data_IF_817719538756
#
_entry.id   IF_817719538756
#
_cell.length_a   1.000
_cell.length_b   1.000
_cell.length_c   1.000
_cell.angle_alpha   90.00
_cell.angle_beta   90.00
_cell.angle_gamma   90.00
#
_symmetry.space_group_name_H-M   'P 1'
#
loop_
_entity.id
_entity.type
_entity.pdbx_description
1 polymer ?
#
# COMPACT_ATOMS: atom_id res chain seq x y z
N UNK A 1 11.65 3.01 -2.73
CA UNK A 1 10.42 3.03 -3.33
C UNK A 1 9.49 3.60 -1.67
N UNK A 2 8.10 4.37 -1.82
CA UNK A 2 7.68 4.76 -1.28
C UNK A 2 6.18 4.62 -0.96
N UNK A 3 6.00 4.46 0.49
CA UNK A 3 4.36 3.34 0.25
C UNK A 3 3.71 4.75 1.50
N UNK A 4 2.46 5.03 1.18
CA UNK A 4 1.42 5.91 1.34
C UNK A 4 0.79 4.62 2.51
N UNK A 5 0.82 4.56 3.70
CA UNK A 5 0.12 3.71 5.00
C UNK A 5 -1.20 4.44 5.00
N UNK A 6 -2.91 3.75 4.63
CA UNK A 6 -3.72 3.78 5.01
C UNK A 6 -3.97 4.13 6.31
N UNK A 7 -4.94 5.07 6.70
CA UNK A 7 -5.08 5.01 8.11
C UNK A 7 -5.63 3.94 8.74
N UNK A 8 -6.21 2.75 7.67
CA UNK A 8 -6.76 1.76 8.50
C UNK A 8 -5.60 0.69 8.41
N UNK A 9 -4.24 0.87 8.26
CA UNK A 9 -3.36 -0.21 8.39
C UNK A 9 -2.12 0.53 9.59
N UNK A 10 -2.48 1.59 10.19
CA UNK A 10 -0.87 1.99 11.24
C UNK A 10 -0.29 1.34 11.77
N UNK A 11 -1.21 0.83 12.94
CA UNK A 11 -1.05 0.20 13.55
C UNK A 11 -0.18 -1.17 13.13
N UNK A 12 -0.63 -1.86 12.30
CA UNK A 12 0.04 -2.81 11.65
C UNK A 12 1.62 -3.18 10.60
N UNK A 13 0.98 -1.53 9.69
CA UNK A 13 1.89 -0.99 9.06
C UNK A 13 3.29 -0.93 10.19
N UNK A 14 3.70 -0.52 11.22
CA UNK A 14 4.52 -0.67 11.81
C UNK A 14 5.20 -1.81 12.11
N UNK A 15 4.75 -2.68 12.45
CA UNK A 15 4.63 -3.93 12.85
C UNK A 15 5.28 -5.02 11.23
N UNK A 16 4.77 -4.80 10.33
CA UNK A 16 4.94 -5.27 8.71
C UNK A 16 6.68 -4.70 8.96
N UNK A 17 6.34 -3.25 8.74
CA UNK A 17 8.01 -3.02 8.44
C UNK A 17 9.31 -2.82 9.67
N UNK A 18 9.03 -3.10 10.30
CA UNK A 18 9.65 -3.90 11.38
C UNK A 18 10.35 -5.12 11.09
N UNK A 19 9.14 -6.23 10.20
CA UNK A 19 9.63 -7.62 9.91
C UNK A 19 10.39 -6.85 8.85
N UNK A 20 10.20 -6.06 7.60
CA UNK A 20 11.06 -6.14 6.80
C UNK A 20 12.39 -5.12 7.07
N UNK A 21 12.61 -4.69 8.45
CA UNK A 21 14.15 -4.03 8.97
C UNK A 21 14.62 -5.73 9.11
N UNK A 22 14.16 -6.07 9.77
CA UNK A 22 14.85 -7.36 10.69
C UNK A 22 15.32 -8.36 9.39
N UNK A 23 14.79 -8.64 8.61
CA UNK A 23 14.79 -9.56 7.14
C UNK A 23 15.87 -9.03 6.20
N UNK A 24 16.70 -7.65 6.57
CA UNK A 24 17.96 -7.18 5.96
C UNK A 24 17.07 -6.37 4.79
N UNK A 25 15.57 -6.48 4.71
CA UNK A 25 15.75 -5.68 3.10
C UNK A 25 16.21 -4.22 2.76
N UNK A 26 15.90 -3.53 3.73
CA UNK A 26 15.98 -2.11 3.96
C UNK A 26 17.47 -2.04 3.35
N UNK A 27 18.51 -2.80 3.58
CA UNK A 27 19.97 -2.66 2.92
C UNK A 27 20.13 -2.78 1.67
N UNK A 28 19.17 -3.50 1.02
CA UNK A 28 18.94 -3.85 -0.27
C UNK A 28 18.30 -3.17 -1.26
N UNK A 29 16.80 -2.50 -0.47
CA UNK A 29 15.77 -2.04 -1.65
C UNK A 29 15.29 -0.95 -0.29
N UNK A 30 15.62 0.10 -0.61
CA UNK A 30 15.00 1.56 0.32
C UNK A 30 13.97 1.74 0.08
N UNK A 31 12.90 1.04 1.09
CA UNK A 31 11.69 1.42 1.59
C UNK A 31 10.77 2.26 2.34
N UNK A 32 10.62 3.14 3.01
CA UNK A 32 9.88 3.68 3.38
C UNK A 32 8.53 3.88 3.34
N UNK A 33 7.64 3.70 4.62
CA UNK A 33 6.54 4.28 4.85
C UNK A 33 6.08 5.38 5.46
N UNK A 34 5.54 6.14 4.80
CA UNK A 34 4.75 7.44 5.47
C UNK A 34 3.55 7.31 5.77
N UNK A 35 2.29 8.06 6.69
CA UNK A 35 1.34 8.08 7.14
C UNK A 35 1.08 9.48 6.68
N UNK A 36 -1.04 9.18 6.79
CA UNK A 36 -1.77 10.54 5.97
C UNK A 36 -0.97 11.92 7.13
N UNK A 37 -0.63 11.53 8.40
CA UNK A 37 -0.76 12.89 9.37
C UNK A 37 0.53 13.25 8.75
N UNK A 38 1.90 12.62 7.71
CA UNK A 38 2.79 12.88 7.56
C UNK A 38 2.91 13.40 6.10
N UNK A 39 1.41 13.37 5.70
CA UNK A 39 1.11 13.94 4.41
C UNK A 39 0.23 15.35 4.53
N UNK A 40 -0.48 15.82 5.55
CA UNK A 40 -0.99 16.15 6.03
C UNK A 40 -2.21 16.45 5.58
N UNK A 41 -2.68 15.02 4.93
CA UNK A 41 -4.26 14.45 4.67
C UNK A 41 -4.90 13.81 5.59
N UNK A 42 -6.56 14.53 5.48
CA UNK A 42 -7.22 14.28 6.62
C UNK A 42 -7.72 12.70 6.58
N UNK A 43 -7.64 11.88 7.86
CA UNK A 43 -7.76 10.66 7.79
C UNK A 43 -9.45 10.08 7.66
N UNK A 44 -10.30 11.52 7.31
CA UNK A 44 -11.45 10.78 6.50
C UNK A 44 -11.60 11.57 5.20
N UNK A 45 -10.58 11.79 4.18
CA UNK A 45 -10.23 12.37 2.80
C UNK A 45 -10.73 11.23 2.07
N UNK A 46 -11.54 11.12 1.26
CA UNK A 46 -11.78 10.30 -0.20
C UNK A 46 -10.85 9.34 -0.72
N UNK A 47 -11.65 8.23 -1.92
CA UNK A 47 -10.42 7.75 -1.86
C UNK A 47 -10.05 7.86 -3.20
N UNK A 48 -10.36 9.04 -3.60
CA UNK A 48 -9.81 9.89 -5.24
C UNK A 48 -8.96 10.73 -4.32
N UNK A 49 -8.75 11.35 -3.83
CA UNK A 49 -8.06 12.04 -3.06
C UNK A 49 -6.83 11.54 -2.55
N UNK A 50 -6.83 10.64 -1.67
CA UNK A 50 -6.06 9.61 -1.51
C UNK A 50 -5.09 8.77 -2.52
N UNK A 51 -5.37 8.55 -3.46
CA UNK A 51 -5.12 7.87 -4.54
C UNK A 51 -4.50 8.85 -5.48
N UNK A 52 -4.97 10.19 -5.57
CA UNK A 52 -4.36 11.11 -6.66
C UNK A 52 -2.78 11.62 -5.90
N UNK A 53 -2.72 11.89 -4.32
CA UNK A 53 -1.94 12.12 -4.07
C UNK A 53 -1.05 10.90 -3.57
N UNK A 54 -1.06 9.84 -3.94
CA UNK A 54 -0.59 8.58 -3.95
C UNK A 54 0.74 8.70 -5.32
N UNK A 55 -0.31 9.05 -6.57
CA UNK A 55 0.16 9.33 -7.90
C UNK A 55 1.51 9.94 -7.90
N UNK A 56 0.27 11.36 -7.45
CA UNK A 56 1.46 12.73 -7.74
C UNK A 56 2.91 12.57 -6.86
N UNK A 57 2.78 11.82 -6.09
CA UNK A 57 4.14 11.85 -5.13
C UNK A 57 4.80 10.58 -5.65
N UNK A 58 4.38 9.70 -6.57
CA UNK A 58 5.22 8.63 -7.05
C UNK A 58 5.40 7.39 -5.68
N UNK A 59 4.08 7.43 -5.01
CA UNK A 59 4.44 6.52 -4.06
C UNK A 59 2.92 5.43 -4.39
N UNK A 60 3.51 4.29 -3.81
CA UNK A 60 2.29 2.91 -3.61
C UNK A 60 1.01 3.30 -2.26
N UNK A 61 -0.14 2.91 -3.08
CA UNK A 61 -0.78 3.21 -1.59
C UNK A 61 -1.17 2.06 -0.83
N UNK A 62 -0.69 1.71 0.47
CA UNK A 62 -0.93 0.52 0.98
C UNK A 62 -2.09 0.23 1.69
N UNK A 63 -2.94 -0.95 1.68
CA UNK A 63 -4.31 -1.14 2.53
C UNK A 63 -4.82 -2.14 3.03
N UNK A 64 -5.61 -2.33 3.94
CA UNK A 64 -6.32 -3.70 3.67
C UNK A 64 -7.89 -3.65 3.91
N UNK A 65 -8.47 -2.52 3.87
CA UNK A 65 -9.64 -2.91 3.59
C UNK A 65 -10.21 -1.32 3.48
N UNK A 66 -10.46 -0.46 2.20
CA UNK A 66 -11.01 0.22 1.94
C UNK A 66 -12.18 -0.03 0.98
N UNK A 67 -13.71 0.05 1.63
CA UNK A 67 -14.66 -1.11 1.19
C UNK A 67 -15.55 0.77 0.94
N UNK A 68 -14.81 1.70 0.54
CA UNK A 68 -15.92 2.62 0.66
C UNK A 68 -17.02 1.98 -0.77
N UNK A 69 -17.89 2.49 -0.85
CA UNK A 69 -18.89 2.30 -2.11
C UNK A 69 -19.59 3.55 -2.72
N UNK A 70 -19.43 4.07 -3.63
CA UNK A 70 -19.82 4.98 -4.34
C UNK A 70 -18.42 5.38 -5.92
N UNK A 71 -19.16 6.50 -5.67
CA UNK A 71 -18.61 7.29 -7.07
C UNK A 71 -17.19 7.55 -6.43
N UNK A 72 -16.53 7.52 -5.55
CA UNK A 72 -15.57 7.87 -4.87
C UNK A 72 -14.69 6.78 -4.21
N UNK A 73 -14.80 5.34 -4.68
CA UNK A 73 -14.15 4.19 -4.24
C UNK A 73 -12.93 4.17 -4.99
N UNK A 74 -12.16 3.70 -4.34
CA UNK A 74 -10.12 3.39 -4.97
C UNK A 74 -11.25 2.90 -6.56
N UNK A 75 -12.06 1.48 -6.37
CA UNK A 75 -12.11 0.65 -7.98
C UNK A 75 -12.80 1.55 -8.37
N UNK A 76 -13.60 2.80 -8.36
CA UNK A 76 -13.94 3.75 -9.37
C UNK A 76 -12.72 4.94 -10.32
N UNK A 77 -12.29 5.02 -9.11
CA UNK A 77 -10.90 6.36 -9.17
C UNK A 77 -9.94 5.19 -10.33
N UNK A 78 -9.97 4.46 -9.70
CA UNK A 78 -8.80 3.46 -10.28
C UNK A 78 -9.51 2.93 -12.23
N UNK A 79 -10.23 2.79 -12.28
CA UNK A 79 -11.36 2.51 -13.47
C UNK A 79 -11.18 3.84 -14.35
N UNK A 80 -11.26 5.27 -13.52
CA UNK A 80 -11.52 6.33 -14.57
C UNK A 80 -10.13 6.89 -14.88
N UNK A 81 -8.98 6.56 -13.76
CA UNK A 81 -7.91 7.39 -13.66
C UNK A 81 -6.82 7.05 -13.75
N UNK A 82 -6.53 5.92 -13.94
CA UNK A 82 -5.50 4.79 -14.05
C UNK A 82 -4.92 5.17 -15.76
N UNK A 83 -3.65 5.26 -15.53
CA UNK A 83 -2.69 4.94 -16.60
C UNK A 83 -1.46 4.20 -16.38
N UNK A 84 -1.20 3.79 -17.97
CA UNK A 84 0.15 2.80 -17.94
C UNK A 84 1.48 3.43 -17.26
N UNK A 85 1.23 4.81 -16.75
CA UNK A 85 2.05 4.69 -15.75
C UNK A 85 2.13 5.05 -14.02
N UNK A 86 0.52 4.82 -14.02
CA UNK A 86 0.13 4.46 -12.82
C UNK A 86 0.78 3.54 -11.66
N UNK A 87 1.02 3.87 -10.15
CA UNK A 87 1.59 2.56 -9.38
C UNK A 87 0.61 1.99 -9.11
N UNK A 88 0.55 0.84 -8.71
CA UNK A 88 -0.63 -0.16 -8.83
C UNK A 88 -1.00 0.37 -6.67
N UNK A 89 -2.35 -0.10 -6.08
CA UNK A 89 -2.92 -0.15 -5.05
C UNK A 89 -2.56 -1.48 -4.35
N UNK A 90 -1.72 -1.75 -2.91
CA UNK A 90 -1.55 -2.81 -3.00
C UNK A 90 -3.00 -3.16 -1.11
N UNK A 91 -3.45 -3.77 -1.49
CA UNK A 91 -4.53 -4.57 -0.24
C UNK A 91 -3.70 -6.31 0.51
N UNK A 92 -3.36 -5.96 1.71
CA UNK A 92 -3.35 -7.25 2.51
C UNK A 92 -4.83 -7.38 2.70
N UNK A 93 -4.96 -8.99 2.51
CA UNK A 93 -5.85 -9.62 2.57
C UNK A 93 -6.49 -9.75 4.17
N UNK A 94 -5.90 -9.69 5.34
CA UNK A 94 -6.66 -9.45 6.38
C UNK A 94 -5.51 -9.13 7.58
N UNK A 95 -5.58 -7.75 7.71
CA UNK A 95 -4.55 -6.72 8.60
C UNK A 95 -4.94 -7.54 10.20
N UNK A 96 -5.64 -8.05 10.72
CA UNK A 96 -5.65 -8.67 11.75
C UNK A 96 -4.40 -9.91 12.36
N UNK A 97 -3.72 -10.43 10.82
CA UNK A 97 -3.27 -11.62 10.72
C UNK A 97 -1.81 -11.40 10.48
N UNK A 98 -1.69 -9.58 10.40
CA UNK A 98 -0.62 -9.30 10.24
C UNK A 98 0.37 -9.18 12.00
N UNK A 99 -0.92 -8.65 12.15
CA UNK A 99 -0.27 -8.66 13.92
C UNK A 99 -0.27 -9.71 14.79
N UNK A 100 -1.23 -11.39 14.22
CA UNK A 100 -1.32 -12.26 15.38
C UNK A 100 -0.27 -13.78 14.55
N UNK A 101 0.04 -13.28 13.71
CA UNK A 101 0.65 -14.92 12.83
C UNK A 101 1.75 -14.44 11.82
N UNK A 102 3.07 -14.90 12.42
CA UNK A 102 3.86 -14.72 12.02
C UNK A 102 4.29 -15.19 10.27
N UNK A 103 3.98 -16.29 9.89
CA UNK A 103 3.88 -16.96 8.76
C UNK A 103 3.34 -15.87 7.63
N UNK A 104 1.63 -16.16 7.82
CA UNK A 104 1.23 -14.84 7.39
C UNK A 104 1.63 -13.62 6.83
N UNK A 105 2.43 -12.82 7.93
CA UNK A 105 3.41 -11.58 8.00
C UNK A 105 4.49 -11.75 6.87
N UNK A 106 4.92 -13.01 6.85
CA UNK A 106 6.27 -13.21 6.24
C UNK A 106 5.84 -13.21 4.84
N UNK A 107 4.58 -14.14 4.46
CA UNK A 107 4.12 -13.73 3.04
C UNK A 107 3.89 -12.52 2.48
N UNK A 108 3.51 -11.72 3.64
CA UNK A 108 3.52 -10.55 3.24
C UNK A 108 4.43 -9.40 2.56
N UNK A 109 5.23 -9.83 3.63
CA UNK A 109 6.67 -9.40 3.28
C UNK A 109 7.03 -9.58 1.79
N UNK A 110 7.38 -11.11 1.49
CA UNK A 110 7.51 -11.28 0.78
C UNK A 110 6.98 -11.15 -0.90
N UNK A 111 5.66 -11.16 -0.79
CA UNK A 111 5.11 -10.21 -1.67
C UNK A 111 5.21 -8.86 -2.36
N UNK A 112 5.28 -8.32 -0.79
CA UNK A 112 5.87 -6.65 -0.89
C UNK A 112 7.12 -6.41 -1.66
N UNK A 113 7.99 -7.44 -1.60
CA UNK A 113 9.17 -7.31 -1.57
C UNK A 113 9.59 -7.67 -3.39
N UNK A 114 8.72 -8.41 -3.62
CA UNK A 114 8.85 -8.83 -5.08
C UNK A 114 8.07 -8.07 -6.21
N UNK A 115 7.02 -7.62 -5.76
CA UNK A 115 5.87 -6.00 -5.95
C UNK A 115 7.36 -5.27 -6.38
N UNK A 116 8.16 -4.79 -5.12
CA UNK A 116 8.61 -3.55 -5.67
C UNK A 116 9.95 -3.55 -6.65
N UNK A 117 10.54 -4.77 -6.44
CA UNK A 117 11.72 -5.76 -7.26
C UNK A 117 11.27 -5.75 -8.79
N UNK A 118 9.86 -5.73 -8.89
CA UNK A 118 9.42 -6.02 -10.48
C UNK A 118 8.14 -4.88 -10.54
N UNK A 119 8.56 -3.83 -9.89
CA UNK A 119 7.59 -2.53 -10.06
C UNK A 119 6.95 -2.33 -11.30
N UNK A 120 7.93 -1.94 -12.44
CA UNK A 120 7.47 -1.92 -13.63
C UNK A 120 6.73 -2.78 -14.59
N UNK A 121 6.59 -4.24 -13.93
CA UNK A 121 5.41 -5.07 -14.53
C UNK A 121 4.10 -4.66 -14.50
N UNK A 122 3.97 -3.88 -13.02
CA UNK A 122 2.62 -4.10 -11.92
C UNK A 122 2.17 -2.53 -12.50
N UNK A 123 3.05 -1.76 -13.28
CA UNK A 123 2.80 -0.15 -13.79
C UNK A 123 1.40 -0.43 -14.33
N UNK A 124 0.35 0.50 -14.43
CA UNK A 124 -0.81 0.37 -15.16
C UNK A 124 -1.61 -0.75 -14.69
N UNK A 125 -1.53 -1.37 -13.09
CA UNK A 125 -2.43 -2.34 -12.93
C UNK A 125 -3.20 -1.64 -11.21
N UNK A 126 -3.93 -2.08 -11.25
CA UNK A 126 -5.07 -1.43 -10.99
C UNK A 126 -4.72 -1.60 -8.85
N UNK A 127 -5.49 -2.93 -8.80
CA UNK A 127 -5.04 -3.47 -7.40
C UNK A 127 -4.53 -4.51 -7.61
N UNK A 128 -3.41 -4.62 -6.71
CA UNK A 128 -2.81 -6.37 -6.23
C UNK A 128 -3.62 -6.43 -4.72
N UNK A 129 -3.40 -7.69 -4.51
CA UNK A 129 -3.85 -8.61 -2.86
C UNK A 129 -2.98 -9.31 -2.85
N UNK A 130 -1.60 -8.95 -1.48
CA UNK A 130 -1.59 -9.68 -0.70
C UNK A 130 -1.66 -10.27 0.12
N UNK A 131 -1.51 -11.84 0.37
CA UNK A 131 -2.08 -12.58 1.83
C UNK A 131 -2.02 -11.06 2.60
#
# INVERSE_FOLDING_TARGET
>A
MIFLIDHNLNGQAIILFGSIANQGWLDIIPIRFVTFSQMELPIDSDDRVVWRLAQENQMILLTANRSMKGKDSLEQVMREEITPNSLPVITIGNADRLLNDWEYRERCVESLIEIVLGINGYMGVSRLFIP
#
